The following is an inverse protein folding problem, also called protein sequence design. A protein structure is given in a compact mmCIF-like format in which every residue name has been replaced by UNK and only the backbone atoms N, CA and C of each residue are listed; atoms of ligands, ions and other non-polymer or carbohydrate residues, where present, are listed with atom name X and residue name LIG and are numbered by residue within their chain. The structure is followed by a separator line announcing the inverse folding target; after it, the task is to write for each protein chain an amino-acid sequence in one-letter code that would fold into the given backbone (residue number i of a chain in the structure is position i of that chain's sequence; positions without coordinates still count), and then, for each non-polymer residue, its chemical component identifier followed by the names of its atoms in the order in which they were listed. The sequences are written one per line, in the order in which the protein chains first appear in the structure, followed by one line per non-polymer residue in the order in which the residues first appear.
data_IF_541338379345
#
_entry.id   IF_541338379345
#
_cell.length_a   1.000
_cell.length_b   1.000
_cell.length_c   1.000
_cell.angle_alpha   90.00
_cell.angle_beta   90.00
_cell.angle_gamma   90.00
#
_symmetry.space_group_name_H-M   'P 1'
#
loop_
_entity.id
_entity.type
_entity.pdbx_description
1 polymer ?
#
# COMPACT_ATOMS: atom_id res chain seq x y z
N UNK A 1 7.67 -3.88 4.71
CA UNK A 1 6.17 -3.80 4.56
C UNK A 1 5.50 -3.14 3.57
N UNK A 2 4.67 -3.22 2.54
CA UNK A 2 3.74 -2.39 2.00
C UNK A 2 2.46 -2.37 2.05
N UNK A 3 1.62 -1.44 1.86
CA UNK A 3 0.21 -1.49 1.76
C UNK A 3 -0.36 -0.22 0.38
N UNK A 4 -1.26 -0.69 0.28
CA UNK A 4 -2.29 -0.09 -0.96
C UNK A 4 -3.66 0.05 -0.33
N UNK A 5 -4.06 1.34 0.43
CA UNK A 5 -3.43 2.87 -0.25
C UNK A 5 -2.02 2.80 1.39
N UNK A 6 -0.68 3.24 0.37
CA UNK A 6 0.49 3.36 1.11
C UNK A 6 0.26 4.46 2.51
N UNK A 7 0.97 4.26 3.71
CA UNK A 7 0.92 5.18 4.67
C UNK A 7 -0.31 4.35 5.41
N UNK A 8 -0.46 3.13 5.40
CA UNK A 8 -1.60 2.55 6.20
C UNK A 8 -1.25 2.62 8.02
N UNK A 9 -2.11 3.23 9.09
CA UNK A 9 -0.91 2.68 10.14
C UNK A 9 -1.45 1.40 11.00
N UNK A 10 -2.17 0.48 9.75
CA UNK A 10 -2.24 -0.62 10.39
C UNK A 10 -0.99 -1.82 10.90
N UNK A 11 -1.29 -2.49 11.54
CA UNK A 11 -0.01 -3.19 12.39
C UNK A 11 -0.16 -4.91 11.90
N UNK A 12 0.64 -5.39 11.20
CA UNK A 12 0.66 -6.62 10.43
C UNK A 12 1.57 -7.56 11.14
N UNK A 13 1.07 -8.88 12.05
CA UNK A 13 1.69 -9.29 12.93
C UNK A 13 2.79 -10.38 11.78
N UNK A 14 3.93 -10.76 12.04
CA UNK A 14 4.59 -11.72 11.41
C UNK A 14 5.10 -12.88 12.57
N UNK A 15 5.15 -13.97 12.03
CA UNK A 15 5.77 -15.01 12.84
C UNK A 15 7.03 -15.84 12.17
N UNK A 16 7.50 -17.19 12.59
CA UNK A 16 8.96 -17.45 11.90
C UNK A 16 9.38 -16.98 12.03
N UNK A 17 10.93 -16.51 12.20
CA UNK A 17 12.11 -16.18 12.42
C UNK A 17 12.39 -14.95 11.57
N UNK A 18 11.66 -14.17 11.08
CA UNK A 18 11.24 -12.62 11.31
C UNK A 18 9.83 -12.36 12.27
N UNK A 19 10.34 -12.50 13.12
CA UNK A 19 9.23 -12.17 14.38
C UNK A 19 9.11 -10.77 14.43
N UNK A 20 7.44 -10.29 14.88
CA UNK A 20 7.17 -9.17 14.77
C UNK A 20 6.12 -8.52 14.53
N UNK A 21 5.79 -7.37 14.37
CA UNK A 21 4.68 -6.53 13.58
C UNK A 21 5.06 -5.38 12.93
N UNK A 22 4.49 -4.79 12.00
CA UNK A 22 4.94 -3.97 10.33
C UNK A 22 3.65 -2.87 10.29
N UNK A 23 4.00 -1.75 10.44
CA UNK A 23 3.37 -0.89 9.53
C UNK A 23 3.51 -0.82 8.00
N UNK A 24 3.02 0.25 7.22
CA UNK A 24 3.83 0.33 6.05
C UNK A 24 4.74 0.89 6.32
N UNK A 25 5.53 0.46 4.96
CA UNK A 25 7.20 0.86 5.20
C UNK A 25 7.85 0.73 6.21
N UNK A 26 7.55 -0.29 7.16
CA UNK A 26 8.76 -0.46 8.26
C UNK A 26 8.60 -1.84 7.81
N UNK A 27 10.32 -2.30 8.34
CA UNK A 27 11.01 -3.71 7.94
C UNK A 27 11.41 -4.15 9.65
N UNK A 28 11.27 -6.19 9.82
CA UNK A 28 12.24 -6.23 10.66
C UNK A 28 13.42 -7.17 9.97
N UNK A 29 14.69 -6.45 10.49
CA UNK A 29 15.87 -7.11 9.90
C UNK A 29 16.12 -8.53 11.06
N UNK A 30 16.66 -9.47 10.92
CA UNK A 30 17.22 -10.68 11.14
C UNK A 30 19.10 -10.76 10.86
N UNK A 31 19.76 -10.37 12.09
CA UNK A 31 21.24 -10.37 11.45
C UNK A 31 21.84 -11.49 12.27
N UNK A 32 22.77 -11.77 11.62
CA UNK A 32 24.06 -13.00 11.83
C UNK A 32 23.34 -14.02 12.19
N UNK A 33 22.64 -14.33 10.80
CA UNK A 33 22.78 -15.52 10.39
C UNK A 33 23.37 -16.51 9.40
N UNK A 34 23.31 -17.70 10.28
CA UNK A 34 24.16 -18.78 8.92
C UNK A 34 23.40 -19.05 7.64
N UNK A 35 24.09 -19.45 6.70
CA UNK A 35 23.21 -20.09 5.46
C UNK A 35 22.53 -21.04 6.03
N UNK A 36 21.56 -21.19 5.42
CA UNK A 36 20.41 -22.13 5.45
C UNK A 36 18.70 -21.60 5.30
N UNK A 37 17.82 -22.32 5.68
CA UNK A 37 16.32 -21.47 4.72
C UNK A 37 16.02 -20.98 6.36
N UNK A 38 14.98 -19.80 5.99
CA UNK A 38 13.83 -19.19 7.07
C UNK A 38 12.94 -19.26 6.33
N UNK A 39 11.72 -18.36 7.28
CA UNK A 39 10.44 -18.37 7.30
C UNK A 39 10.14 -16.90 7.50
N UNK A 40 8.74 -16.10 6.71
CA UNK A 40 8.18 -15.53 8.03
C UNK A 40 6.95 -15.73 7.29
N UNK A 41 5.75 -15.53 8.46
CA UNK A 41 4.45 -16.04 7.63
C UNK A 41 3.60 -14.46 8.46
N UNK A 42 2.81 -13.54 7.45
CA UNK A 42 1.85 -13.23 8.09
C UNK A 42 0.68 -13.50 8.54
N UNK A 43 0.07 -12.63 9.37
CA UNK A 43 -1.28 -13.03 9.91
C UNK A 43 -1.97 -11.81 9.08
N UNK A 44 -3.19 -11.98 7.87
CA UNK A 44 -3.80 -10.85 7.18
C UNK A 44 -5.08 -10.70 8.09
N UNK A 45 -5.46 -9.53 8.28
CA UNK A 45 -6.09 -8.82 9.23
C UNK A 45 -7.76 -8.70 8.47
N UNK A 46 -8.82 -8.97 8.69
CA UNK A 46 -10.33 -9.36 8.04
C UNK A 46 -10.17 -8.10 7.21
N UNK A 47 -9.71 -7.02 7.27
CA UNK A 47 -10.28 -6.19 6.20
C UNK A 47 -9.08 -5.79 5.36
N UNK A 48 -8.34 -6.44 5.39
CA UNK A 48 -7.05 -6.67 4.46
C UNK A 48 -6.85 -8.03 3.04
N UNK A 49 -6.29 -7.82 2.26
CA UNK A 49 -5.90 -9.06 1.23
C UNK A 49 -4.29 -8.97 1.59
N UNK A 50 -4.01 -9.59 0.89
CA UNK A 50 -2.02 -10.22 1.10
C UNK A 50 -2.69 -10.10 -0.63
N UNK A 51 -2.28 -9.47 -1.49
CA UNK A 51 -1.63 -9.49 -2.75
C UNK A 51 -0.51 -9.73 -3.52
N UNK A 52 0.84 -9.94 -2.89
CA UNK A 52 1.78 -10.13 -3.30
C UNK A 52 3.13 -9.89 -2.23
N UNK A 53 4.17 -11.17 -2.95
CA UNK A 53 5.31 -11.20 -1.74
C UNK A 53 6.47 -11.69 -2.75
N UNK A 54 6.96 -10.58 -2.40
CA UNK A 54 8.29 -10.03 -3.45
C UNK A 54 9.48 -10.27 -3.28
N UNK A 55 10.27 -10.98 -3.50
CA UNK A 55 11.57 -11.22 -2.86
C UNK A 55 12.86 -11.00 -3.60
N UNK A 56 13.75 -10.25 -3.47
CA UNK A 56 14.94 -9.44 -4.27
C UNK A 56 16.30 -10.59 -4.56
N UNK A 57 15.29 -12.41 -4.43
CA UNK A 57 16.37 -13.66 -4.10
C UNK A 57 15.73 -14.44 -5.15
N UNK A 58 16.27 -14.93 -5.95
CA UNK A 58 15.86 -16.07 -7.22
C UNK A 58 15.60 -17.31 -6.63
N UNK A 59 16.07 -18.15 -5.28
CA UNK A 59 15.55 -19.26 -5.09
C UNK A 59 15.09 -18.86 -3.39
N UNK A 60 14.57 -17.72 -3.39
CA UNK A 60 13.56 -17.52 -2.40
C UNK A 60 12.11 -17.43 -3.42
N UNK A 61 11.51 -17.48 -2.34
CA UNK A 61 9.50 -17.55 -2.66
C UNK A 61 9.17 -16.87 -2.05
N UNK A 62 7.47 -16.58 -2.60
CA UNK A 62 6.45 -16.09 -1.84
C UNK A 62 5.46 -17.43 -1.78
N UNK A 63 4.62 -17.47 -1.05
CA UNK A 63 3.25 -18.30 -1.27
C UNK A 63 1.67 -17.45 -0.84
N UNK A 64 1.31 -16.96 -1.31
CA UNK A 64 0.14 -16.26 -0.69
C UNK A 64 -0.99 -17.06 -0.18
N UNK A 65 -0.96 -18.38 -0.48
CA UNK A 65 -2.16 -19.35 0.29
C UNK A 65 -1.97 -19.07 1.52
N UNK A 66 -0.75 -19.49 2.17
CA UNK A 66 -0.13 -19.78 3.26
C UNK A 66 0.67 -18.35 4.02
N UNK A 67 0.13 -17.43 2.97
CA UNK A 67 0.87 -15.84 3.63
C UNK A 67 2.53 -16.12 3.96
N UNK A 68 3.15 -16.99 3.81
CA UNK A 68 4.62 -16.81 3.77
C UNK A 68 5.63 -16.64 2.78
N UNK A 69 6.70 -15.92 3.20
CA UNK A 69 8.06 -16.00 2.40
C UNK A 69 8.87 -17.29 3.19
N UNK A 70 9.50 -17.58 2.24
CA UNK A 70 10.36 -18.53 2.29
C UNK A 70 11.94 -18.16 1.92
N UNK A 71 12.72 -17.69 2.79
CA UNK A 71 14.00 -17.52 2.40
C UNK A 71 15.22 -18.35 1.96
N UNK A 72 15.71 -18.77 1.21
CA UNK A 72 16.88 -19.06 0.85
C UNK A 72 18.44 -18.09 1.48
N UNK A 73 19.30 -18.34 2.29
CA UNK A 73 20.08 -17.64 2.65
C UNK A 73 20.84 -18.09 2.05
N UNK A 74 21.65 -17.42 1.19
CA UNK A 74 23.66 -18.14 1.30
C UNK A 74 24.49 -17.23 1.83
N UNK A 75 25.52 -17.69 2.25
CA UNK A 75 26.42 -16.91 3.28
C UNK A 75 26.93 -16.04 2.53
N UNK A 76 26.78 -14.55 3.67
CA UNK A 76 27.16 -13.47 3.50
C UNK A 76 26.55 -12.80 2.59
N UNK A 77 24.97 -13.25 2.24
CA UNK A 77 23.53 -12.35 1.56
C UNK A 77 22.98 -11.68 2.17
N UNK A 78 21.97 -10.78 1.68
CA UNK A 78 21.19 -10.02 2.48
C UNK A 78 19.83 -10.14 1.31
N UNK A 79 18.48 -11.39 1.86
CA UNK A 79 17.58 -11.30 1.36
C UNK A 79 16.54 -10.69 2.02
N UNK A 80 16.11 -9.89 0.99
CA UNK A 80 14.56 -8.94 1.37
C UNK A 80 13.11 -9.68 0.82
N UNK A 81 12.35 -9.58 1.34
CA UNK A 81 11.03 -10.13 1.28
C UNK A 81 9.97 -8.88 1.16
N UNK A 82 8.82 -8.30 0.20
CA UNK A 82 8.12 -7.53 1.10
C UNK A 82 6.54 -7.98 0.22
N UNK A 83 5.92 -7.90 1.55
CA UNK A 83 4.45 -8.43 1.51
C UNK A 83 3.66 -7.28 1.23
N UNK A 84 3.21 -7.04 0.34
CA UNK A 84 2.22 -6.06 -0.65
C UNK A 84 0.32 -6.18 0.27
N UNK A 85 -0.20 -5.39 1.05
CA UNK A 85 -1.32 -6.08 1.14
C UNK A 85 -2.12 -4.91 0.63
N UNK A 86 -4.09 -4.84 0.43
CA UNK A 86 -4.70 -4.02 -0.19
C UNK A 86 -5.23 -3.59 0.97
N UNK A 87 -5.68 -2.71 1.75
CA UNK A 87 -7.33 -2.14 2.18
C UNK A 87 -8.53 -2.86 1.54
N UNK A 88 -9.22 -3.33 2.07
CA UNK A 88 -11.00 -3.92 1.49
C UNK A 88 -11.48 -3.06 1.60
N UNK A 89 -11.23 -1.96 2.66
CA UNK A 89 -12.33 -0.76 3.38
C UNK A 89 -11.67 0.46 2.84
N UNK A 90 -10.65 0.60 2.30
CA UNK A 90 -9.96 1.93 1.59
C UNK A 90 -10.65 2.36 0.96
N UNK A 91 -11.77 3.68 1.09
CA UNK A 91 -12.51 3.97 0.02
C UNK A 91 -12.06 5.32 0.20
N UNK A 92 -11.08 5.95 0.23
CA UNK A 92 -10.23 6.90 0.10
C UNK A 92 -9.38 7.62 -0.99
N UNK A 93 -10.22 7.29 -1.96
CA UNK A 93 -9.66 8.00 -2.98
C UNK A 93 -10.44 9.41 -3.27
N UNK A 94 -9.35 11.00 -3.17
CA UNK A 94 -10.44 11.72 -3.50
C UNK A 94 -9.78 12.56 -4.83
N UNK A 95 -10.95 12.81 -5.51
CA UNK A 95 -10.93 13.80 -6.70
C UNK A 95 -10.91 15.48 -6.02
N UNK A 96 -10.41 16.26 -6.86
CA UNK A 96 -10.63 17.64 -6.28
C UNK A 96 -10.62 18.28 -7.91
N UNK A 97 -11.54 19.14 -8.27
CA UNK A 97 -11.70 19.81 -9.64
C UNK A 97 -11.66 21.35 -9.33
N UNK A 98 -10.94 22.00 -8.89
CA UNK A 98 -10.61 23.32 -8.79
C UNK A 98 -10.75 24.48 -10.01
N UNK A 99 -12.04 25.03 -10.46
CA UNK A 99 -12.15 26.68 -11.41
C UNK A 99 -11.41 27.33 -11.00
N UNK A 100 -10.63 27.92 -12.36
CA UNK A 100 -10.00 29.15 -11.73
C UNK A 100 -10.09 29.54 -13.51
N UNK A 101 -10.22 31.04 -13.41
CA UNK A 101 -10.38 31.54 -14.90
C UNK A 101 -9.50 33.01 -14.95
N UNK A 102 -9.33 33.67 -15.99
CA UNK A 102 -8.02 34.83 -16.38
C UNK A 102 -8.98 35.50 -17.47
N UNK A 103 -9.59 36.98 -17.36
CA UNK A 103 -9.20 37.26 -15.92
C UNK A 103 -9.90 37.31 -14.76
N UNK A 104 -9.87 36.74 -13.36
CA UNK A 104 -10.37 36.53 -12.15
C UNK A 104 -11.46 37.31 -11.88
N UNK A 105 -12.61 36.51 -11.54
CA UNK A 105 -13.84 36.98 -10.95
C UNK A 105 -14.64 37.42 -12.20
N UNK A 106 -14.82 36.64 -13.19
CA UNK A 106 -16.03 37.07 -14.06
C UNK A 106 -17.06 37.13 -13.76
N UNK A 107 -17.92 36.86 -12.80
CA UNK A 107 -19.16 36.50 -12.25
C UNK A 107 -19.88 35.10 -13.09
N UNK A 108 -18.96 34.79 -13.76
CA UNK A 108 -19.33 33.45 -14.67
C UNK A 108 -19.53 32.00 -13.84
N UNK A 109 -20.44 31.38 -14.25
CA UNK A 109 -20.46 30.26 -13.80
C UNK A 109 -20.31 28.88 -15.15
N UNK A 110 -19.43 28.13 -14.00
CA UNK A 110 -18.95 27.47 -15.50
C UNK A 110 -19.12 25.60 -14.89
N UNK A 111 -20.23 24.74 -15.87
CA UNK A 111 -21.19 23.98 -16.10
C UNK A 111 -19.76 22.92 -15.94
N UNK A 112 -19.65 21.68 -15.32
CA UNK A 112 -18.89 20.15 -15.57
C UNK A 112 -19.78 19.08 -15.69
N UNK A 113 -19.91 18.06 -16.38
CA UNK A 113 -20.97 16.92 -16.34
C UNK A 113 -19.58 15.89 -16.52
N UNK A 114 -20.14 14.79 -16.15
CA UNK A 114 -19.07 13.39 -16.09
C UNK A 114 -19.49 12.79 -14.84
N UNK A 115 -18.62 11.66 -14.51
CA UNK A 115 -18.64 10.47 -13.47
C UNK A 115 -19.11 10.85 -12.09
N UNK A 116 -18.44 12.35 -12.19
CA UNK A 116 -18.62 13.05 -10.71
C UNK A 116 -20.06 13.82 -10.61
N UNK A 117 -20.98 13.33 -11.91
CA UNK A 117 -22.52 13.61 -11.79
C UNK A 117 -22.10 15.72 -12.24
N UNK A 118 -23.43 16.20 -12.25
CA UNK A 118 -23.34 17.66 -12.88
C UNK A 118 -23.30 18.73 -12.11
N UNK A 119 -22.67 19.53 -11.88
CA UNK A 119 -22.36 20.44 -10.75
C UNK A 119 -21.41 21.97 -12.13
N UNK A 120 -21.71 22.76 -11.02
CA UNK A 120 -21.26 24.12 -11.60
C UNK A 120 -20.06 24.88 -10.05
N UNK A 121 -19.04 25.48 -10.84
CA UNK A 121 -17.97 26.18 -9.66
C UNK A 121 -18.14 28.00 -10.87
N UNK A 122 -17.53 28.48 -10.02
CA UNK A 122 -17.25 29.54 -10.09
C UNK A 122 -15.58 30.13 -10.03
N UNK A 123 -15.07 31.02 -9.75
CA UNK A 123 -13.77 31.31 -10.15
C UNK A 123 -13.11 31.23 -8.46
N UNK A 124 -12.06 30.30 -8.37
CA UNK A 124 -11.80 30.00 -6.75
C UNK A 124 -12.37 28.66 -5.91
N UNK A 125 -13.64 28.36 -7.12
CA UNK A 125 -14.51 27.15 -6.34
C UNK A 125 -13.60 25.45 -6.68
N UNK A 126 -13.75 24.97 -5.64
CA UNK A 126 -13.81 23.25 -5.79
C UNK A 126 -14.83 22.47 -5.13
N UNK A 127 -15.11 21.40 -5.89
CA UNK A 127 -15.50 20.17 -5.51
C UNK A 127 -14.65 19.48 -4.99
N UNK A 128 -15.21 18.63 -3.81
CA UNK A 128 -14.04 17.19 -3.57
C UNK A 128 -15.15 15.88 -3.86
N UNK A 129 -14.83 15.17 -4.40
CA UNK A 129 -15.65 13.49 -4.41
C UNK A 129 -14.33 12.65 -3.56
N UNK A 130 -15.09 12.05 -2.40
CA UNK A 130 -14.35 10.93 -2.26
C UNK A 130 -15.07 9.90 -2.38
N UNK A 131 -14.31 8.60 -2.97
CA UNK A 131 -14.52 7.24 -3.32
C UNK A 131 -13.89 5.97 -2.87
#
# INVERSE_FOLDING_TARGET
KQTNPQGSPESFAFTGDALGSLSDGEQIVVDNLAAGNYSATESVPAAWELTDIVCNDADSSGDLTTATANFVLDAGETVTCVFINKSLTATDGTITVLKQANPSDTGDSFGFSGDLGNFSLMHGEFVVETR
#
